data_IF_762906466201
#
_entry.id   IF_762906466201
#
_cell.length_a   1.000
_cell.length_b   1.000
_cell.length_c   1.000
_cell.angle_alpha   90.00
_cell.angle_beta   90.00
_cell.angle_gamma   90.00
#
_symmetry.space_group_name_H-M   'P 1'
#
loop_
_entity.id
_entity.type
_entity.pdbx_description
1 polymer ?
#
# COMPACT_ATOMS: atom_id res chain seq x y z
N UNK A 1 15.42 0.08 -4.15
CA UNK A 1 13.94 0.27 -4.06
C UNK A 1 14.34 1.27 -2.56
N UNK A 2 13.07 2.21 -2.77
CA UNK A 2 12.50 2.96 -1.42
C UNK A 2 11.44 2.56 -1.20
N UNK A 3 11.37 2.13 0.66
CA UNK A 3 9.78 2.05 1.33
C UNK A 3 9.88 3.01 2.10
N UNK A 4 8.54 3.53 2.17
CA UNK A 4 8.06 4.63 3.39
C UNK A 4 6.83 3.50 3.67
N UNK A 5 6.71 4.29 4.76
CA UNK A 5 5.10 4.33 5.63
C UNK A 5 4.67 5.39 6.38
N UNK A 6 3.19 5.91 5.76
CA UNK A 6 2.57 7.30 5.76
C UNK A 6 1.57 7.07 6.43
N UNK A 7 1.26 8.27 7.37
CA UNK A 7 0.09 8.94 7.80
C UNK A 7 -0.61 9.32 6.63
N UNK A 8 -2.28 9.71 7.04
CA UNK A 8 -3.13 10.10 5.75
C UNK A 8 -2.80 11.16 5.32
N UNK A 9 -2.38 12.51 6.32
CA UNK A 9 -2.20 13.44 5.81
C UNK A 9 -0.71 13.49 4.66
N UNK A 10 -0.11 12.96 4.68
CA UNK A 10 0.84 12.67 3.70
C UNK A 10 1.01 11.78 2.46
N UNK A 11 -0.35 10.69 2.36
CA UNK A 11 -0.88 10.06 1.41
C UNK A 11 -1.31 11.59 0.74
N UNK A 12 -2.16 12.25 0.94
CA UNK A 12 -2.26 13.23 -0.15
C UNK A 12 -1.21 14.19 -0.70
N UNK A 13 -0.08 14.64 0.00
CA UNK A 13 0.67 15.18 -0.44
C UNK A 13 1.67 13.85 -1.40
N UNK A 14 1.70 13.21 -1.02
CA UNK A 14 2.46 12.13 -2.44
C UNK A 14 1.91 11.33 -3.65
N UNK A 15 0.07 11.34 -3.21
CA UNK A 15 -0.89 11.38 -4.55
C UNK A 15 -0.72 12.87 -5.32
N UNK A 16 -0.55 14.11 -5.06
CA UNK A 16 0.03 15.68 -5.49
C UNK A 16 1.70 15.03 -6.12
N UNK A 17 2.37 14.51 -5.46
CA UNK A 17 3.87 14.91 -6.24
C UNK A 17 3.84 13.35 -7.35
N UNK A 18 3.21 12.64 -6.70
CA UNK A 18 3.27 11.56 -7.90
C UNK A 18 1.72 10.79 -8.49
N UNK A 19 1.78 11.95 -9.43
CA UNK A 19 0.28 11.53 -9.98
C UNK A 19 0.11 10.35 -10.70
N UNK A 20 1.52 9.83 -11.29
CA UNK A 20 1.47 8.60 -12.17
C UNK A 20 2.23 7.18 -11.55
N UNK A 21 2.04 6.19 -11.26
CA UNK A 21 2.64 5.26 -10.72
C UNK A 21 4.10 4.54 -11.58
N UNK A 22 4.40 5.44 -13.02
CA UNK A 22 5.20 5.79 -13.81
C UNK A 22 6.19 7.06 -13.77
N UNK A 23 6.64 7.23 -12.46
CA UNK A 23 6.98 8.88 -12.75
C UNK A 23 7.79 9.53 -13.59
N UNK A 24 8.96 8.13 -14.21
CA UNK A 24 10.27 8.20 -14.74
C UNK A 24 10.27 6.97 -15.04
N UNK A 25 10.94 6.82 -16.71
CA UNK A 25 11.44 5.64 -17.65
C UNK A 25 12.23 4.67 -16.99
N UNK A 26 11.44 3.51 -16.18
CA UNK A 26 12.16 2.28 -15.70
C UNK A 26 11.93 2.24 -13.87
N UNK A 27 11.83 3.48 -13.64
CA UNK A 27 11.12 3.31 -12.37
C UNK A 27 8.79 3.57 -12.05
N UNK A 28 8.39 2.88 -11.07
CA UNK A 28 7.75 2.03 -10.91
C UNK A 28 7.26 2.58 -9.11
N UNK A 29 5.97 3.21 -9.17
CA UNK A 29 5.43 3.40 -7.79
C UNK A 29 4.36 2.39 -7.44
N UNK A 30 4.42 1.65 -6.29
CA UNK A 30 3.19 1.31 -5.64
C UNK A 30 2.78 1.81 -4.31
N UNK A 31 1.44 2.04 -4.36
CA UNK A 31 0.64 2.57 -3.13
C UNK A 31 -0.44 1.55 -2.67
N UNK A 32 -0.23 1.28 -1.13
CA UNK A 32 -0.91 0.45 -0.72
C UNK A 32 -1.50 1.35 0.39
N UNK A 33 -2.58 1.05 0.69
CA UNK A 33 -3.49 1.97 1.51
C UNK A 33 -4.14 1.01 2.30
N UNK A 34 -4.03 0.92 3.27
CA UNK A 34 -4.55 -0.17 4.82
C UNK A 34 -4.54 0.26 5.69
N UNK A 35 -5.10 -0.30 7.20
CA UNK A 35 -4.87 0.03 8.54
C UNK A 35 -3.71 -0.35 9.39
N UNK A 36 -3.38 0.40 9.89
CA UNK A 36 -2.26 0.08 10.68
C UNK A 36 -2.27 -1.41 11.63
N UNK A 37 -0.95 -2.35 11.69
CA UNK A 37 -0.95 -3.35 12.98
C UNK A 37 -0.65 -2.65 14.30
N UNK A 38 0.59 -2.30 14.17
CA UNK A 38 1.46 -1.74 15.06
C UNK A 38 0.95 -0.41 15.20
N UNK A 39 1.49 0.40 16.20
CA UNK A 39 2.05 2.16 15.98
C UNK A 39 3.19 1.78 15.60
N UNK A 40 3.22 3.32 15.12
CA UNK A 40 4.94 3.52 14.10
C UNK A 40 4.62 5.32 13.87
N UNK A 41 5.72 5.75 13.37
CA UNK A 41 5.91 7.21 13.32
C UNK A 41 6.08 7.18 11.63
N UNK A 42 5.23 8.22 11.46
CA UNK A 42 5.43 8.54 9.93
C UNK A 42 6.41 8.80 9.11
N UNK A 43 6.85 8.18 8.40
CA UNK A 43 8.43 8.37 7.28
C UNK A 43 8.59 9.68 6.97
N UNK A 44 7.36 10.17 6.94
CA UNK A 44 7.48 11.70 6.13
C UNK A 44 7.59 12.73 7.01
N UNK A 45 6.71 13.08 8.46
CA UNK A 45 6.43 13.78 8.81
C UNK A 45 6.93 13.39 10.65
N UNK A 46 7.15 12.54 11.08
CA UNK A 46 7.40 11.96 12.58
C UNK A 46 5.96 12.11 13.04
N UNK A 47 4.44 11.92 12.51
CA UNK A 47 3.49 11.78 13.08
C UNK A 47 3.55 10.63 13.50
N UNK A 48 2.94 10.73 14.82
CA UNK A 48 2.35 8.87 15.24
C UNK A 48 0.95 8.21 14.52
N UNK A 49 0.86 7.21 14.13
CA UNK A 49 0.35 6.46 13.72
C UNK A 49 -0.15 5.07 14.65
N UNK A 50 -1.37 5.43 15.33
CA UNK A 50 -2.11 4.61 15.87
C UNK A 50 -2.47 3.12 15.25
N UNK A 51 -2.67 1.77 15.71
CA UNK A 51 -3.01 0.95 15.27
C UNK A 51 -4.45 0.96 14.95
N UNK A 52 -4.69 0.46 13.87
CA UNK A 52 -6.06 0.72 13.16
C UNK A 52 -6.40 2.27 12.47
N UNK A 53 -5.60 2.90 12.16
CA UNK A 53 -5.50 4.26 11.57
C UNK A 53 -5.14 3.84 10.44
N UNK A 54 -5.77 4.38 9.11
CA UNK A 54 -5.91 4.87 7.84
C UNK A 54 -4.60 5.21 7.53
N UNK A 55 -3.25 4.37 7.11
CA UNK A 55 -2.13 4.65 6.33
C UNK A 55 -1.88 3.98 5.22
N UNK A 56 -0.64 5.00 4.69
CA UNK A 56 -0.17 3.82 3.04
C UNK A 56 1.31 3.36 3.25
N UNK A 57 1.61 2.18 2.74
CA UNK A 57 2.66 1.65 2.18
C UNK A 57 3.29 2.38 0.71
N UNK A 58 3.54 3.25 0.40
CA UNK A 58 4.75 3.47 -0.41
C UNK A 58 5.82 2.82 -0.73
N UNK A 59 5.78 2.29 -2.60
CA UNK A 59 7.09 2.48 -2.59
C UNK A 59 7.82 3.00 -3.86
N UNK A 60 9.17 2.83 -4.17
CA UNK A 60 9.69 3.31 -5.61
C UNK A 60 10.89 1.74 -6.05
N UNK A 61 10.30 1.49 -6.99
CA UNK A 61 11.35 0.44 -7.52
C UNK A 61 11.71 0.69 -8.72
N UNK A 62 12.77 -0.28 -9.03
CA UNK A 62 12.94 0.34 -10.78
C UNK A 62 12.78 -1.42 -11.72
N UNK A 63 12.55 -1.52 -12.62
CA UNK A 63 12.89 -2.80 -13.19
C UNK A 63 13.49 -3.24 -12.77
N UNK A 64 13.37 -4.92 -12.88
CA UNK A 64 13.67 -6.16 -12.38
C UNK A 64 13.58 -6.19 -10.70
N UNK A 65 12.40 -5.26 -10.49
CA UNK A 65 11.67 -6.39 -9.33
C UNK A 65 10.80 -5.29 -8.24
N UNK A 66 9.84 -6.38 -7.23
CA UNK A 66 9.27 -5.52 -5.76
C UNK A 66 9.13 -6.80 -5.33
N UNK A 67 9.31 -6.30 -4.55
CA UNK A 67 9.11 -7.65 -3.21
C UNK A 67 8.43 -6.79 -2.39
N UNK A 68 7.05 -7.58 -2.13
CA UNK A 68 5.90 -7.09 -1.33
C UNK A 68 6.63 -7.73 0.24
N UNK A 69 6.07 -6.63 1.15
CA UNK A 69 6.07 -5.88 2.27
C UNK A 69 5.61 -5.38 3.06
N UNK A 70 4.03 -4.46 2.75
CA UNK A 70 3.04 -3.80 3.26
C UNK A 70 2.30 -4.78 4.31
N UNK A 71 1.72 -5.96 4.02
CA UNK A 71 1.30 -7.03 4.75
C UNK A 71 2.31 -7.01 5.94
N UNK A 72 3.60 -6.73 6.18
CA UNK A 72 4.04 -6.62 7.85
C UNK A 72 3.48 -5.18 8.15
N UNK A 73 2.76 -4.30 8.02
CA UNK A 73 3.17 -2.84 8.38
C UNK A 73 0.85 -2.39 8.06
N UNK A 74 0.60 -2.97 7.29
CA UNK A 74 -0.91 -2.64 7.21
C UNK A 74 -1.92 -4.08 6.75
N UNK A 75 -3.06 -3.88 7.34
CA UNK A 75 -3.85 -5.03 7.33
C UNK A 75 -4.67 -4.34 6.09
N UNK A 76 -4.78 -5.26 4.84
CA UNK A 76 -4.99 -4.57 3.64
C UNK A 76 -6.04 -5.90 2.74
N UNK A 77 -7.01 -5.43 1.84
CA UNK A 77 -7.65 -6.32 1.05
C UNK A 77 -7.13 -6.39 -0.10
N UNK A 78 -6.14 -7.72 -0.04
CA UNK A 78 -5.06 -7.60 -1.17
C UNK A 78 -6.50 -8.41 -2.70
N UNK A 79 -6.43 -6.97 -3.65
CA UNK A 79 -7.14 -7.68 -4.80
C UNK A 79 -6.30 -8.94 -5.21
N UNK A 80 -7.47 -10.09 -4.81
CA UNK A 80 -6.88 -11.70 -5.33
C UNK A 80 -6.95 -11.46 -7.00
N UNK A 81 -6.06 -11.70 -7.43
CA UNK A 81 -5.22 -11.95 -8.14
C UNK A 81 -6.30 -12.86 -9.02
N UNK A 82 -7.56 -12.99 -9.99
CA UNK A 82 -7.96 -14.00 -10.52
C UNK A 82 -9.80 -13.13 -10.55
N UNK A 83 -10.75 -14.15 -11.36
CA UNK A 83 -11.96 -13.87 -11.49
C UNK A 83 -12.41 -14.38 -10.06
N UNK A 84 -13.07 -13.91 -9.32
CA UNK A 84 -13.05 -14.79 -8.09
C UNK A 84 -15.21 -14.53 -7.97
N UNK A 85 -15.75 -15.46 -7.26
CA UNK A 85 -17.49 -15.58 -7.32
C UNK A 85 -17.76 -15.38 -5.92
N UNK A 86 -18.74 -14.41 -6.03
CA UNK A 86 -19.14 -14.70 -4.26
C UNK A 86 -19.78 -16.20 -4.32
N UNK A 87 -20.01 -17.01 -3.30
CA UNK A 87 -20.64 -17.87 -2.76
C UNK A 87 -21.58 -17.94 -1.27
N UNK A 88 -21.22 -16.34 -0.95
CA UNK A 88 -22.76 -16.35 0.46
C UNK A 88 -21.22 -16.81 1.53
N UNK A 89 -21.63 -16.75 2.67
CA UNK A 89 -21.69 -16.72 4.02
C UNK A 89 -19.81 -15.95 4.44
N UNK A 90 -20.05 -14.85 3.64
CA UNK A 90 -18.35 -13.47 3.59
C UNK A 90 -17.45 -14.52 2.96
N UNK A 91 -17.77 -15.66 2.30
CA UNK A 91 -16.83 -16.50 1.53
C UNK A 91 -17.00 -16.32 -0.50
N UNK A 92 -15.56 -16.51 -0.86
CA UNK A 92 -15.02 -15.85 -2.22
C UNK A 92 -14.29 -17.28 -2.93
N UNK A 93 -14.39 -17.94 -3.74
CA UNK A 93 -13.88 -18.93 -4.39
C UNK A 93 -13.30 -18.16 -5.70
N UNK A 94 -12.31 -18.52 -5.97
CA UNK A 94 -11.35 -18.44 -7.58
C UNK A 94 -12.04 -19.05 -8.20
N UNK A 95 -12.32 -18.40 -9.29
CA UNK A 95 -12.50 -18.84 -10.84
C UNK A 95 -11.76 -18.89 -11.51
N UNK A 96 -11.64 -20.35 -11.96
CA UNK A 96 -10.08 -20.96 -12.92
C UNK A 96 -10.62 -21.11 -14.12
#
# INVERSE_FOLDING_TARGET
>A
MKREILCQACIEKMRKLFPSDNPYPGEHIKRVIGKARQDFECDNCGQPVATGDECMCFSIYKDGGYLEWEYVFIDYERPLKGKYRFIGDNSWVLEI
#
